data_IF_088134148431
#
_entry.id   IF_088134148431
#
_cell.length_a   1.000
_cell.length_b   1.000
_cell.length_c   1.000
_cell.angle_alpha   90.00
_cell.angle_beta   90.00
_cell.angle_gamma   90.00
#
_symmetry.space_group_name_H-M   'P 1'
#
loop_
_entity.id
_entity.type
_entity.pdbx_description
1 polymer ?
#
# COMPACT_ATOMS: atom_id res chain seq x y z
N UNK A 1 7.25 -6.55 20.16
CA UNK A 1 6.29 -7.84 19.58
C UNK A 1 7.67 -7.99 18.58
N UNK A 2 7.96 -7.69 17.45
CA UNK A 2 8.45 -8.15 16.57
C UNK A 2 9.89 -8.11 17.00
N UNK A 3 10.69 -7.32 17.27
CA UNK A 3 12.38 -7.11 18.47
C UNK A 3 12.27 -7.99 19.03
N UNK A 4 11.18 -8.37 19.91
CA UNK A 4 11.14 -9.51 20.90
C UNK A 4 11.01 -10.78 20.64
N UNK A 5 9.99 -11.63 19.16
CA UNK A 5 10.46 -12.16 18.76
C UNK A 5 11.47 -12.87 17.73
N UNK A 6 12.14 -11.80 17.00
CA UNK A 6 13.24 -11.97 16.53
C UNK A 6 14.31 -12.17 17.57
N UNK A 7 14.72 -11.52 18.83
CA UNK A 7 15.63 -11.55 19.63
C UNK A 7 15.64 -13.34 20.53
N UNK A 8 14.07 -13.56 20.14
CA UNK A 8 14.25 -15.03 20.91
C UNK A 8 14.43 -16.24 19.52
N UNK A 9 14.55 -15.66 18.44
CA UNK A 9 14.51 -16.76 17.47
C UNK A 9 16.09 -17.10 17.33
N UNK A 10 16.61 -18.45 17.52
CA UNK A 10 17.86 -18.95 17.53
C UNK A 10 18.09 -18.97 16.08
N UNK A 11 17.35 -19.21 14.79
CA UNK A 11 17.61 -18.78 13.91
C UNK A 11 18.21 -17.71 13.09
N UNK A 12 18.41 -16.80 13.91
CA UNK A 12 18.67 -15.48 13.14
C UNK A 12 20.15 -15.45 13.73
N UNK A 13 20.68 -15.19 13.27
CA UNK A 13 22.32 -14.09 13.36
C UNK A 13 22.56 -13.11 12.91
N UNK A 14 21.78 -11.66 13.87
CA UNK A 14 22.07 -10.69 13.81
C UNK A 14 23.28 -10.05 14.22
N UNK A 15 24.29 -10.71 14.81
CA UNK A 15 25.71 -10.00 15.46
C UNK A 15 25.43 -9.30 16.47
N UNK A 16 24.47 -8.90 16.89
CA UNK A 16 24.03 -7.35 18.07
C UNK A 16 22.80 -7.36 18.34
N UNK A 17 22.33 -7.04 19.98
CA UNK A 17 20.94 -7.50 20.05
C UNK A 17 20.34 -6.71 19.34
N UNK A 18 19.14 -6.66 18.58
CA UNK A 18 18.03 -5.60 18.25
C UNK A 18 17.20 -4.71 19.19
N UNK A 19 17.57 -3.32 18.75
CA UNK A 19 16.81 -2.44 20.02
C UNK A 19 15.81 -1.24 18.93
N UNK A 20 14.93 -1.04 19.26
CA UNK A 20 13.81 0.13 18.31
C UNK A 20 14.10 1.50 19.18
N UNK A 21 13.56 2.24 18.91
CA UNK A 21 13.15 3.91 19.05
C UNK A 21 11.90 4.02 18.03
N UNK A 22 10.87 4.61 18.55
CA UNK A 22 9.68 5.40 17.91
C UNK A 22 10.47 6.63 17.45
N UNK A 23 10.22 6.98 16.38
CA UNK A 23 11.04 7.99 15.46
C UNK A 23 9.54 8.69 15.28
N UNK A 24 9.26 10.03 15.68
CA UNK A 24 8.01 10.78 15.24
C UNK A 24 7.88 11.24 13.92
N UNK A 25 7.06 10.99 13.08
CA UNK A 25 7.24 11.88 11.79
C UNK A 25 6.05 12.42 11.26
N UNK A 26 5.86 13.91 11.24
CA UNK A 26 4.94 14.96 11.21
C UNK A 26 4.44 14.51 9.49
N UNK A 27 3.16 14.47 9.35
CA UNK A 27 2.53 14.32 8.27
C UNK A 27 2.65 15.64 7.34
N UNK A 28 3.37 16.84 7.62
CA UNK A 28 3.96 17.81 7.12
C UNK A 28 5.54 17.34 6.47
N UNK A 29 5.62 17.26 4.77
CA UNK A 29 7.03 17.18 4.42
C UNK A 29 8.24 17.32 4.76
N UNK A 30 7.98 18.74 4.75
CA UNK A 30 8.83 19.55 5.17
C UNK A 30 9.28 19.36 6.87
N UNK A 31 8.21 19.56 7.65
CA UNK A 31 8.75 19.18 8.96
C UNK A 31 9.46 17.80 9.06
N UNK A 32 8.37 16.66 8.70
CA UNK A 32 9.15 15.30 8.64
C UNK A 32 10.70 15.43 8.06
N UNK A 33 11.38 16.22 7.32
CA UNK A 33 12.29 15.73 6.67
C UNK A 33 13.17 15.98 7.27
N UNK A 34 12.99 17.37 8.08
CA UNK A 34 13.98 18.07 9.05
C UNK A 34 14.04 17.21 10.06
N UNK A 35 13.14 16.81 10.50
CA UNK A 35 13.26 15.79 12.22
C UNK A 35 14.07 14.58 11.60
N UNK A 36 13.89 13.86 10.14
CA UNK A 36 14.73 12.99 9.73
C UNK A 36 16.05 12.95 9.61
N UNK A 37 16.78 14.30 9.63
CA UNK A 37 17.97 14.51 9.13
C UNK A 37 18.80 14.35 11.01
N UNK A 38 17.83 14.49 12.25
CA UNK A 38 18.10 14.43 13.32
C UNK A 38 17.98 13.18 13.82
N UNK A 39 17.74 12.44 13.34
CA UNK A 39 17.23 10.92 13.65
C UNK A 39 19.08 10.26 13.03
N UNK A 40 19.92 10.87 11.99
CA UNK A 40 20.84 10.21 11.78
C UNK A 40 22.01 9.97 12.64
N UNK A 41 21.79 10.45 13.79
CA UNK A 41 22.68 9.95 15.20
C UNK A 41 22.03 8.82 15.76
N UNK A 42 20.55 8.85 15.49
CA UNK A 42 20.52 8.07 16.87
C UNK A 42 20.19 6.20 16.39
N UNK A 43 19.77 5.70 15.51
CA UNK A 43 19.62 4.70 14.60
C UNK A 43 20.58 4.19 13.62
N UNK A 44 20.87 2.62 13.75
CA UNK A 44 21.29 1.91 12.93
C UNK A 44 20.82 1.81 11.70
N UNK A 45 19.91 1.55 11.24
CA UNK A 45 18.78 1.55 10.12
C UNK A 45 17.57 2.07 10.76
N UNK A 46 16.69 2.30 9.29
CA UNK A 46 15.64 2.87 9.35
C UNK A 46 14.02 1.64 8.71
N UNK A 47 12.88 2.07 9.57
CA UNK A 47 11.90 1.22 9.30
C UNK A 47 10.39 2.54 8.78
N UNK A 48 10.71 2.93 7.77
CA UNK A 48 10.16 4.12 7.12
C UNK A 48 11.48 4.82 6.37
N UNK A 49 11.26 6.37 6.01
CA UNK A 49 10.57 6.88 5.94
C UNK A 49 8.56 6.69 5.56
N UNK A 50 7.88 7.15 5.96
CA UNK A 50 6.27 6.73 5.40
C UNK A 50 5.82 7.51 5.02
N UNK A 51 6.77 9.06 4.56
CA UNK A 51 6.20 10.10 3.41
C UNK A 51 6.94 10.35 2.71
N UNK A 52 6.23 9.48 1.33
CA UNK A 52 6.65 9.36 0.00
C UNK A 52 7.76 10.78 -0.57
N UNK A 53 6.88 12.25 0.32
CA UNK A 53 7.48 13.27 -0.60
C UNK A 53 9.16 13.46 -0.24
N UNK A 54 9.56 12.72 0.33
CA UNK A 54 10.80 12.74 0.92
C UNK A 54 11.86 11.63 0.81
N UNK A 55 11.31 10.51 0.46
CA UNK A 55 12.03 9.28 0.33
C UNK A 55 13.41 9.38 -0.52
N UNK A 56 13.22 10.26 -1.55
CA UNK A 56 14.31 10.46 -2.27
C UNK A 56 15.69 10.79 -1.50
N UNK A 57 15.31 11.94 -0.75
CA UNK A 57 16.43 12.69 0.22
C UNK A 57 16.77 11.75 0.88
N UNK A 58 15.75 10.96 2.04
CA UNK A 58 16.01 10.19 3.07
C UNK A 58 16.89 9.27 2.85
N UNK A 59 16.80 8.46 1.35
CA UNK A 59 17.47 7.47 0.67
C UNK A 59 19.07 8.24 0.60
N UNK A 60 19.34 9.38 0.25
CA UNK A 60 20.59 9.71 -0.29
C UNK A 60 21.08 9.98 1.26
N UNK A 61 20.59 10.52 2.28
CA UNK A 61 21.20 10.70 3.37
C UNK A 61 21.39 9.28 4.38
N UNK A 62 20.44 8.54 3.92
CA UNK A 62 20.87 6.84 4.09
C UNK A 62 22.56 6.44 3.69
N UNK A 63 22.57 7.11 2.56
CA UNK A 63 24.08 6.32 1.49
C UNK A 63 24.99 7.40 2.81
N UNK A 64 24.81 8.55 2.63
CA UNK A 64 25.64 9.27 3.58
C UNK A 64 26.15 8.86 4.88
N UNK A 65 25.01 8.18 5.89
CA UNK A 65 25.67 7.85 6.62
C UNK A 65 25.80 6.25 6.97
N UNK A 66 25.77 5.95 5.98
CA UNK A 66 26.05 4.19 5.90
C UNK A 66 24.70 3.46 6.11
N UNK A 67 23.70 3.81 6.63
CA UNK A 67 22.70 3.21 7.14
C UNK A 67 21.22 2.74 6.04
N UNK A 68 20.90 1.50 6.50
CA UNK A 68 20.14 0.67 5.55
C UNK A 68 18.49 1.36 6.18
N UNK A 69 17.99 1.87 5.09
CA UNK A 69 16.40 2.46 4.69
C UNK A 69 14.76 1.51 4.34
N UNK A 70 14.44 1.05 4.63
CA UNK A 70 13.46 -0.15 4.54
C UNK A 70 12.04 0.76 4.33
N UNK A 71 11.56 0.69 3.30
CA UNK A 71 9.61 1.41 3.55
C UNK A 71 8.97 0.60 2.15
N UNK A 72 7.67 0.54 2.79
CA UNK A 72 6.66 -0.23 1.81
C UNK A 72 6.20 1.60 1.58
N UNK A 73 6.31 2.56 2.21
CA UNK A 73 5.29 4.15 1.39
C UNK A 73 5.96 4.60 0.46
N UNK A 74 7.56 4.27 0.26
CA UNK A 74 8.50 4.75 -0.57
C UNK A 74 8.12 4.71 -2.42
N UNK A 75 6.39 5.24 -3.04
CA UNK A 75 6.47 4.50 -4.01
C UNK A 75 7.37 5.19 -5.75
N UNK A 76 8.32 6.16 -5.31
CA UNK A 76 8.91 6.18 -6.44
C UNK A 76 9.88 5.44 -6.72
N UNK A 77 9.47 5.44 -8.52
CA UNK A 77 10.27 4.22 -9.55
C UNK A 77 12.28 4.34 -9.20
N UNK A 78 12.05 5.59 -8.76
CA UNK A 78 13.81 6.07 -9.17
C UNK A 78 14.03 5.05 -8.16
N UNK A 79 13.79 5.11 -7.09
CA UNK A 79 14.54 4.28 -5.64
C UNK A 79 14.92 3.01 -6.24
N UNK A 80 13.61 1.77 -6.77
CA UNK A 80 13.81 0.93 -7.38
C UNK A 80 15.38 0.19 -8.44
N UNK A 81 16.47 1.09 -8.48
CA UNK A 81 17.82 1.19 -9.14
C UNK A 81 18.37 0.87 -7.91
N UNK A 82 19.19 -0.24 -7.35
CA UNK A 82 20.16 -0.71 -6.19
C UNK A 82 21.40 -0.26 -6.12
N UNK A 83 21.60 0.07 -7.76
CA UNK A 83 23.34 0.70 -8.30
C UNK A 83 22.70 2.73 -8.01
N UNK A 84 21.92 3.17 -7.95
CA UNK A 84 21.69 4.68 -7.32
C UNK A 84 21.07 4.91 -6.06
N UNK A 85 20.58 3.56 -5.52
CA UNK A 85 20.20 3.85 -4.32
C UNK A 85 20.34 2.56 -3.25
N UNK A 86 21.89 2.39 -2.77
CA UNK A 86 22.21 1.14 -2.82
C UNK A 86 21.66 0.35 -0.84
N UNK A 87 21.69 1.82 -0.15
CA UNK A 87 20.67 1.33 0.82
C UNK A 87 19.15 1.58 1.17
N UNK A 88 18.39 1.68 0.20
CA UNK A 88 17.25 1.79 0.26
C UNK A 88 16.61 0.00 -0.01
N UNK A 89 15.59 -0.27 0.55
CA UNK A 89 14.72 -1.67 0.33
C UNK A 89 13.40 -1.27 0.83
N UNK A 90 12.62 -2.10 -0.42
CA UNK A 90 11.17 -2.00 -0.39
C UNK A 90 10.89 -2.95 0.33
N UNK A 91 10.13 -3.41 1.57
CA UNK A 91 9.02 -4.31 2.21
C UNK A 91 8.03 -4.88 1.47
N UNK A 92 7.37 -4.45 0.78
CA UNK A 92 6.67 -4.77 -0.26
C UNK A 92 6.61 -4.38 -1.34
N UNK A 93 5.81 -5.29 -2.54
CA UNK A 93 5.89 -4.68 -3.98
C UNK A 93 5.18 -3.71 -3.86
N UNK A 94 6.14 -3.19 -4.91
CA UNK A 94 5.77 -1.51 -4.95
C UNK A 94 4.06 -1.54 -5.66
N UNK A 95 3.62 -0.12 -5.31
CA UNK A 95 1.92 -0.28 -5.51
C UNK A 95 1.44 0.12 -6.49
N UNK A 96 2.72 0.81 -7.22
CA UNK A 96 2.21 0.93 -9.16
C UNK A 96 2.68 -0.30 -9.75
N UNK A 97 3.30 -0.94 -9.45
CA UNK A 97 3.23 -2.51 -9.86
C UNK A 97 2.17 -3.11 -9.86
N UNK A 98 1.64 -3.71 -8.87
CA UNK A 98 0.25 -3.38 -8.31
C UNK A 98 -0.95 -3.60 -9.29
N UNK A 99 -0.82 -2.08 -8.97
CA UNK A 99 -2.07 -1.51 -9.64
C UNK A 99 -1.97 -1.68 -11.56
N UNK A 100 -1.02 -1.54 -11.73
CA UNK A 100 -0.53 -1.76 -13.21
C UNK A 100 -0.59 -2.85 -13.40
N UNK A 101 -0.50 -3.94 -12.98
CA UNK A 101 -0.93 -5.34 -13.02
C UNK A 101 -2.58 -5.38 -13.48
N UNK A 102 -3.22 -5.21 -12.19
CA UNK A 102 -4.89 -4.73 -12.38
C UNK A 102 -5.58 -4.26 -13.45
N UNK A 103 -4.64 -2.86 -13.90
CA UNK A 103 -4.98 -2.07 -14.77
C UNK A 103 -5.04 -2.58 -16.08
N UNK A 104 -4.01 -3.19 -16.31
CA UNK A 104 -3.42 -4.31 -17.83
C UNK A 104 -4.52 -5.60 -17.86
N UNK A 105 -4.67 -6.22 -16.56
CA UNK A 105 -6.04 -6.88 -16.80
C UNK A 105 -7.05 -6.65 -17.28
N UNK A 106 -7.64 -5.78 -16.68
CA UNK A 106 -8.76 -5.25 -17.00
C UNK A 106 -9.14 -4.01 -18.14
N UNK A 107 -7.98 -3.77 -18.98
CA UNK A 107 -7.04 -2.93 -19.78
C UNK A 107 -7.86 -1.06 -19.38
N UNK A 108 -7.94 -0.96 -18.00
CA UNK A 108 -8.18 0.41 -17.30
C UNK A 108 -7.04 1.58 -17.52
N UNK A 109 -6.88 1.90 -18.57
CA UNK A 109 -5.35 2.97 -18.76
C UNK A 109 -5.75 4.33 -18.37
N UNK A 110 -6.98 4.77 -18.12
CA UNK A 110 -7.31 6.29 -17.91
C UNK A 110 -7.01 6.39 -16.62
N UNK A 111 -6.52 6.80 -15.84
CA UNK A 111 -6.66 6.96 -14.28
C UNK A 111 -6.61 8.58 -13.92
N UNK A 112 -7.56 8.41 -12.99
CA UNK A 112 -8.13 10.23 -11.91
C UNK A 112 -7.32 9.23 -10.82
N UNK A 113 -6.64 10.83 -9.80
CA UNK A 113 -6.08 10.25 -8.71
C UNK A 113 -6.69 11.31 -7.70
N UNK A 114 -7.17 11.05 -6.84
CA UNK A 114 -7.82 12.26 -5.64
C UNK A 114 -6.87 12.01 -4.34
N UNK A 115 -6.32 12.61 -4.16
CA UNK A 115 -5.87 12.73 -2.64
C UNK A 115 -6.84 13.68 -1.13
N UNK A 116 -6.52 13.23 -0.10
CA UNK A 116 -6.82 13.93 1.14
C UNK A 116 -5.85 15.27 1.40
N UNK A 117 -5.89 16.53 2.57
CA UNK A 117 -5.31 17.32 2.31
C UNK A 117 -3.76 17.50 2.79
N UNK A 118 -3.33 16.14 3.54
CA UNK A 118 -2.20 16.22 3.87
C UNK A 118 -1.34 16.18 3.10
N UNK A 119 0.26 16.44 3.57
CA UNK A 119 0.82 16.18 2.48
C UNK A 119 1.49 14.85 2.24
N UNK A 120 1.64 14.23 3.16
CA UNK A 120 1.71 12.48 2.97
C UNK A 120 0.84 11.95 1.82
N UNK A 121 0.06 12.40 1.68
CA UNK A 121 -1.15 11.89 0.69
C UNK A 121 -1.23 12.59 -0.64
N UNK A 122 -1.21 13.62 -0.69
CA UNK A 122 -0.75 15.25 -1.81
C UNK A 122 0.57 14.22 -2.21
N UNK A 123 1.60 13.83 -1.59
CA UNK A 123 2.91 13.49 -1.93
C UNK A 123 2.99 12.15 -2.85
N UNK A 124 2.00 11.10 -2.06
CA UNK A 124 1.54 10.18 -2.32
C UNK A 124 0.68 10.10 -4.32
N UNK A 125 -0.09 11.23 -4.29
CA UNK A 125 -0.70 10.94 -5.52
C UNK A 125 -0.23 11.67 -6.63
N UNK A 126 1.13 12.52 -6.42
CA UNK A 126 2.07 13.30 -6.79
C UNK A 126 3.22 12.34 -7.38
N UNK A 127 3.62 11.41 -6.64
CA UNK A 127 4.68 10.08 -7.27
C UNK A 127 3.99 9.05 -7.54
N UNK A 128 2.83 8.24 -7.48
CA UNK A 128 2.05 7.47 -7.88
C UNK A 128 1.67 7.90 -9.36
N UNK A 129 1.33 8.86 -9.75
CA UNK A 129 1.03 9.92 -11.20
C UNK A 129 2.08 9.60 -11.83
N UNK A 130 3.76 10.09 -10.98
CA UNK A 130 4.35 10.53 -12.00
C UNK A 130 4.91 8.70 -12.42
N UNK A 131 4.78 7.63 -11.51
CA UNK A 131 4.85 6.06 -11.34
C UNK A 131 4.06 5.71 -12.65
N UNK A 132 2.63 6.04 -12.59
CA UNK A 132 2.08 5.37 -13.43
C UNK A 132 1.80 6.22 -15.49
N UNK A 133 2.77 7.29 -14.94
CA UNK A 133 3.04 7.92 -16.43
C UNK A 133 4.22 7.39 -17.11
N UNK A 134 5.02 7.06 -16.01
CA UNK A 134 6.61 6.35 -16.72
C UNK A 134 5.92 4.99 -17.07
N UNK A 135 5.41 4.45 -16.24
CA UNK A 135 4.53 2.94 -17.25
C UNK A 135 3.93 3.04 -18.54
N UNK A 136 3.56 4.87 -18.97
CA UNK A 136 3.07 4.58 -20.23
C UNK A 136 1.23 5.09 -19.80
N UNK A 137 0.97 5.25 -18.79
CA UNK A 137 -0.56 5.15 -18.54
C UNK A 137 -0.79 6.40 -18.41
N UNK A 138 -2.05 7.07 -19.07
CA UNK A 138 -2.68 8.26 -18.96
C UNK A 138 -3.21 8.66 -17.51
N UNK A 139 -2.70 9.70 -16.96
CA UNK A 139 -3.14 10.23 -15.56
C UNK A 139 -3.71 11.70 -16.39
N UNK A 140 -5.15 11.72 -16.35
CA UNK A 140 -5.77 13.12 -16.66
C UNK A 140 -6.17 13.67 -15.91
N UNK A 141 -6.05 13.41 -14.19
CA UNK A 141 -6.27 14.53 -13.25
C UNK A 141 -5.88 13.64 -11.98
N UNK A 142 -4.72 14.50 -10.97
CA UNK A 142 -4.47 14.79 -9.99
C UNK A 142 -4.80 15.77 -9.17
N UNK A 143 -5.43 15.70 -8.14
CA UNK A 143 -6.61 16.66 -7.21
C UNK A 143 -6.04 16.22 -5.75
N UNK A 144 -6.22 17.33 -4.96
CA UNK A 144 -6.79 17.44 -3.57
C UNK A 144 -8.13 17.84 -3.36
N UNK A 145 -8.40 17.08 -2.24
CA UNK A 145 -10.04 17.37 -1.73
C UNK A 145 -10.00 18.40 -0.87
N UNK A 146 -10.52 19.41 -1.38
CA UNK A 146 -10.86 20.52 -0.94
C UNK A 146 -11.74 20.26 0.28
N UNK A 147 -11.47 20.95 1.44
CA UNK A 147 -12.32 20.99 2.81
C UNK A 147 -13.46 21.51 2.91
N UNK A 148 -14.44 21.26 3.55
CA UNK A 148 -16.44 22.05 3.39
C UNK A 148 -16.96 21.13 2.12
N UNK A 149 -18.13 21.24 1.81
CA UNK A 149 -19.19 20.76 0.55
C UNK A 149 -19.11 20.84 -0.31
N UNK A 150 -19.05 22.45 -0.69
CA UNK A 150 -18.28 23.40 -1.87
C UNK A 150 -16.83 22.49 -2.45
N UNK A 151 -16.30 22.42 -1.70
CA UNK A 151 -14.45 21.68 -1.79
C UNK A 151 -14.46 20.57 -2.37
N UNK A 152 -15.50 19.31 -2.14
CA UNK A 152 -15.63 18.23 -2.54
C UNK A 152 -16.36 18.01 -4.16
N UNK A 153 -17.80 18.99 -4.06
CA UNK A 153 -18.39 19.14 -5.41
C UNK A 153 -17.13 19.73 -6.33
N UNK A 154 -16.66 20.90 -5.75
CA UNK A 154 -15.72 21.04 -6.47
C UNK A 154 -14.49 19.90 -7.21
N UNK A 155 -13.81 19.36 -6.55
CA UNK A 155 -13.16 18.46 -7.06
C UNK A 155 -13.85 17.23 -7.98
N UNK A 156 -15.50 16.83 -7.34
CA UNK A 156 -15.67 15.70 -8.44
C UNK A 156 -16.04 16.73 -9.76
N UNK A 157 -16.64 18.27 -9.82
CA UNK A 157 -16.64 18.97 -11.21
C UNK A 157 -15.56 18.80 -11.88
N UNK A 158 -14.28 18.79 -10.93
CA UNK A 158 -12.61 18.82 -12.13
C UNK A 158 -12.77 17.23 -12.75
N UNK A 159 -12.60 15.99 -11.92
CA UNK A 159 -12.61 15.18 -12.42
C UNK A 159 -14.02 14.54 -13.21
N UNK A 160 -15.14 15.15 -13.81
CA UNK A 160 -16.29 15.18 -14.53
C UNK A 160 -15.84 15.92 -16.04
N UNK A 161 -14.65 17.16 -16.07
CA UNK A 161 -14.48 17.96 -17.30
C UNK A 161 -13.32 16.70 -18.15
N UNK A 162 -12.54 16.63 -17.56
CA UNK A 162 -11.54 15.45 -17.90
C UNK A 162 -12.14 14.35 -18.66
N UNK A 163 -12.76 13.73 -18.60
CA UNK A 163 -13.64 12.40 -19.45
C UNK A 163 -12.73 11.59 -19.49
N UNK A 164 -13.39 10.41 -20.12
CA UNK A 164 -12.65 9.18 -19.58
C UNK A 164 -11.89 8.26 -19.52
N UNK A 165 -12.03 8.86 -17.78
CA UNK A 165 -11.50 8.29 -16.74
C UNK A 165 -12.34 6.95 -16.70
N UNK A 166 -11.76 6.02 -16.26
CA UNK A 166 -12.16 4.60 -16.12
C UNK A 166 -12.05 4.25 -14.49
N UNK A 167 -10.65 4.34 -13.83
CA UNK A 167 -10.12 4.15 -12.69
C UNK A 167 -9.58 5.10 -11.49
N UNK A 168 -10.31 5.60 -10.14
CA UNK A 168 -10.17 6.94 -9.79
C UNK A 168 -9.46 6.23 -8.46
N UNK A 169 -7.99 6.35 -8.04
CA UNK A 169 -7.06 5.95 -7.51
C UNK A 169 -7.32 7.20 -5.73
N UNK A 170 -8.22 6.81 -4.53
CA UNK A 170 -7.82 7.31 -3.54
C UNK A 170 -7.08 7.64 -2.70
N UNK A 171 -5.77 8.59 -2.54
CA UNK A 171 -4.87 8.59 -1.59
C UNK A 171 -5.33 9.07 -0.75
N UNK A 172 -5.80 8.48 0.47
CA UNK A 172 -6.97 8.78 1.67
C UNK A 172 -6.17 7.29 2.39
N UNK A 173 -6.77 7.72 4.02
CA UNK A 173 -7.06 6.53 4.77
C UNK A 173 -9.06 5.81 4.33
N UNK A 174 -8.76 4.68 4.02
CA UNK A 174 -9.74 3.80 3.84
C UNK A 174 -10.71 3.89 4.64
N UNK A 175 -11.59 4.22 4.36
CA UNK A 175 -13.06 3.77 5.23
C UNK A 175 -13.12 2.56 6.10
N UNK A 176 -12.82 1.43 5.55
CA UNK A 176 -12.22 0.37 6.20
C UNK A 176 -11.75 0.17 7.46
N UNK A 177 -10.57 1.50 7.85
CA UNK A 177 -10.24 1.79 8.85
C UNK A 177 -10.27 2.99 9.83
N UNK A 178 -11.80 3.66 9.45
CA UNK A 178 -11.96 4.89 10.10
C UNK A 178 -11.43 6.06 9.32
N UNK A 179 -11.22 5.97 8.00
CA UNK A 179 -11.14 6.95 6.99
C UNK A 179 -12.30 8.10 7.04
N UNK A 180 -12.41 8.88 7.49
CA UNK A 180 -13.66 10.11 7.32
C UNK A 180 -13.56 10.83 5.98
N UNK A 181 -12.89 11.04 5.43
CA UNK A 181 -12.59 11.89 4.08
C UNK A 181 -12.32 11.33 2.71
N UNK A 182 -12.37 9.76 3.05
CA UNK A 182 -13.12 8.43 1.76
C UNK A 182 -14.65 8.57 1.91
N UNK A 183 -14.82 8.34 3.12
CA UNK A 183 -16.46 8.01 3.31
C UNK A 183 -17.09 9.55 2.46
N UNK A 184 -16.88 10.68 2.93
CA UNK A 184 -17.53 12.05 3.01
C UNK A 184 -17.18 12.12 1.34
N UNK A 185 -15.57 11.88 0.49
CA UNK A 185 -15.85 12.00 -0.62
C UNK A 185 -16.71 10.65 -1.65
N UNK A 186 -16.51 9.87 -1.10
CA UNK A 186 -17.53 8.80 -2.19
C UNK A 186 -19.14 8.99 -1.72
N UNK A 187 -19.80 9.44 -0.52
CA UNK A 187 -21.10 9.86 -0.11
C UNK A 187 -21.17 11.08 -0.71
N UNK A 188 -20.37 12.19 -1.37
CA UNK A 188 -20.64 12.95 -2.00
C UNK A 188 -20.88 12.47 -3.87
N UNK A 189 -20.03 11.44 -3.71
CA UNK A 189 -19.85 10.67 -5.72
C UNK A 189 -21.44 10.67 -5.67
N UNK A 190 -21.86 9.73 -4.58
CA UNK A 190 -23.03 8.95 -5.02
C UNK A 190 -24.50 9.43 -5.27
N UNK A 191 -24.09 10.98 -4.21
CA UNK A 191 -25.37 12.20 -4.29
C UNK A 191 -25.09 13.09 -5.75
N UNK A 192 -23.80 13.15 -6.49
CA UNK A 192 -23.62 13.88 -8.19
C UNK A 192 -23.60 12.68 -8.70
N UNK A 193 -24.20 11.36 -8.16
CA UNK A 193 -24.64 10.54 -10.05
C UNK A 193 -22.77 9.78 -10.31
N UNK A 194 -21.92 9.75 -9.36
CA UNK A 194 -20.65 9.32 -9.86
C UNK A 194 -20.29 7.92 -9.36
N UNK A 195 -21.07 7.18 -8.53
CA UNK A 195 -20.98 5.78 -7.93
C UNK A 195 -21.61 5.10 -8.64
N UNK A 196 -21.97 5.26 -10.05
CA UNK A 196 -22.72 4.75 -10.79
C UNK A 196 -22.25 3.62 -11.64
N UNK A 197 -21.27 2.86 -11.33
CA UNK A 197 -20.20 2.13 -12.21
C UNK A 197 -19.18 2.62 -13.11
N UNK A 198 -19.65 4.07 -13.52
CA UNK A 198 -18.77 4.48 -14.91
C UNK A 198 -17.17 4.49 -14.08
N UNK A 199 -16.92 4.77 -13.29
CA UNK A 199 -15.24 4.84 -12.20
C UNK A 199 -15.62 3.70 -11.44
N UNK A 200 -14.62 2.97 -11.24
CA UNK A 200 -14.14 1.95 -10.31
C UNK A 200 -13.09 2.88 -9.16
N UNK A 201 -13.63 3.15 -8.18
CA UNK A 201 -12.93 3.84 -6.98
C UNK A 201 -11.94 2.84 -6.18
N UNK A 202 -10.74 3.00 -6.10
CA UNK A 202 -9.72 2.16 -5.28
C UNK A 202 -9.50 2.87 -4.13
N UNK A 203 -9.24 2.81 -3.02
CA UNK A 203 -8.57 2.75 -2.18
C UNK A 203 -6.69 2.43 -2.10
N UNK A 204 -5.90 3.94 -2.34
CA UNK A 204 -4.38 3.18 -2.10
C UNK A 204 -4.37 2.47 -0.87
N UNK A 205 -4.89 3.28 0.08
CA UNK A 205 -4.19 2.64 1.27
C UNK A 205 -4.52 1.15 1.85
N UNK A 206 -5.87 0.20 1.53
CA UNK A 206 -5.49 -0.88 1.46
C UNK A 206 -4.13 -2.00 0.59
N UNK A 207 -3.78 -1.10 -0.55
CA UNK A 207 -2.37 -1.85 -0.45
C UNK A 207 -1.01 -2.00 0.12
N UNK A 208 -1.14 -1.49 1.61
CA UNK A 208 -0.05 -1.29 2.01
C UNK A 208 -0.24 -2.35 3.49
N UNK A 209 -1.34 -3.14 3.65
CA UNK A 209 -1.79 -3.96 4.86
C UNK A 209 -2.30 -5.45 4.42
N UNK A 210 -2.78 -6.12 4.92
CA UNK A 210 -3.31 -7.15 4.71
C UNK A 210 -4.84 -6.75 5.66
N UNK A 211 -5.74 -6.25 4.91
CA UNK A 211 -7.46 -6.14 5.56
C UNK A 211 -8.26 -7.32 5.66
N UNK A 212 -8.76 -7.53 7.05
CA UNK A 212 -9.07 -9.03 7.61
C UNK A 212 -10.24 -9.14 7.17
N UNK A 213 -10.55 -9.57 5.33
CA UNK A 213 -12.32 -9.37 5.08
C UNK A 213 -12.71 -10.77 5.34
N UNK A 214 -12.00 -11.92 5.85
CA UNK A 214 -12.76 -13.53 5.68
C UNK A 214 -13.43 -13.88 7.07
N UNK A 215 -14.72 -13.75 6.94
CA UNK A 215 -15.80 -13.54 7.64
C UNK A 215 -15.55 -13.00 8.66
N UNK A 216 -15.62 -11.35 7.98
CA UNK A 216 -15.23 -10.33 8.76
C UNK A 216 -16.50 -9.15 8.21
N UNK A 217 -17.16 -8.28 8.98
CA UNK A 217 -18.23 -7.76 8.87
C UNK A 217 -17.68 -6.10 9.40
N UNK A 218 -17.53 -5.40 8.51
CA UNK A 218 -17.04 -4.08 8.67
C UNK A 218 -18.51 -3.28 9.15
N UNK A 219 -18.42 -2.73 10.40
CA UNK A 219 -19.37 -1.64 10.97
C UNK A 219 -19.86 -0.27 10.91
N UNK A 220 -18.76 -0.02 9.93
CA UNK A 220 -18.83 1.44 9.06
C UNK A 220 -20.08 1.19 8.17
N UNK A 221 -20.49 0.33 7.47
CA UNK A 221 -21.79 0.82 6.98
C UNK A 221 -23.30 -0.12 7.52
N UNK A 222 -23.11 -0.38 8.60
CA UNK A 222 -24.37 -1.15 9.32
C UNK A 222 -25.38 0.38 9.46
N UNK A 223 -24.89 1.34 9.58
CA UNK A 223 -25.94 2.58 9.92
C UNK A 223 -25.89 3.97 8.92
N UNK A 224 -25.04 3.51 7.73
CA UNK A 224 -25.08 4.81 7.06
C UNK A 224 -25.29 3.88 5.17
N UNK A 225 -26.36 3.81 4.64
CA UNK A 225 -26.91 3.68 3.51
C UNK A 225 -26.67 3.89 2.59
N UNK A 226 -26.06 5.06 2.47
CA UNK A 226 -25.54 6.27 1.51
C UNK A 226 -24.00 5.76 1.36
N UNK A 227 -23.39 5.58 2.72
CA UNK A 227 -21.81 5.07 2.01
C UNK A 227 -21.87 3.46 1.67
N UNK A 228 -22.37 3.05 2.19
CA UNK A 228 -22.94 1.63 1.55
C UNK A 228 -23.24 1.41 -0.16
N UNK A 229 -24.48 2.18 -0.27
CA UNK A 229 -24.45 2.18 -1.69
C UNK A 229 -23.26 3.27 -2.39
N UNK A 230 -22.46 4.04 -2.18
CA UNK A 230 -21.40 4.70 -2.87
C UNK A 230 -20.35 3.93 -3.03
N UNK A 231 -20.15 2.65 -1.87
CA UNK A 231 -18.85 1.63 -1.66
C UNK A 231 -18.87 0.81 -2.46
N UNK A 232 -20.32 0.61 -3.14
CA UNK A 232 -20.48 -0.82 -4.25
C UNK A 232 -19.35 0.07 -5.58
N UNK A 233 -19.70 0.76 -6.06
CA UNK A 233 -18.36 1.24 -6.78
C UNK A 233 -16.67 1.02 -6.35
N UNK A 234 -16.43 0.73 -5.53
CA UNK A 234 -15.21 0.50 -5.08
C UNK A 234 -14.49 -0.62 -5.15
N UNK A 235 -13.15 -0.91 -5.91
CA UNK A 235 -12.90 -2.22 -5.60
C UNK A 235 -11.71 -2.16 -4.65
N UNK A 236 -11.83 -3.01 -3.41
CA UNK A 236 -10.39 -3.01 -2.49
C UNK A 236 -9.42 -3.89 -3.08
N UNK A 237 -8.41 -3.60 -2.82
CA UNK A 237 -7.20 -4.62 -3.22
C UNK A 237 -6.15 -4.26 -1.98
N UNK A 238 -6.03 -5.59 -1.66
CA UNK A 238 -5.38 -5.68 -0.65
C UNK A 238 -4.34 -6.79 -0.44
N UNK A 239 -3.26 -6.66 0.75
CA UNK A 239 -2.38 -7.94 0.90
C UNK A 239 -3.47 -9.16 1.03
N UNK A 240 -2.75 -10.48 0.72
CA UNK A 240 -3.23 -11.89 0.48
C UNK A 240 -2.71 -12.37 1.97
N UNK A 241 -3.66 -12.80 2.87
CA UNK A 241 -3.24 -13.32 4.40
C UNK A 241 -3.48 -14.93 4.52
N UNK A 242 -3.86 -15.12 3.10
CA UNK A 242 -4.57 -17.09 3.05
C UNK A 242 -5.50 -17.44 4.43
N UNK A 243 -5.17 -18.15 5.41
CA UNK A 243 -6.00 -18.46 5.91
C UNK A 243 -5.94 -18.33 7.38
N UNK A 244 -4.79 -17.58 8.13
CA UNK A 244 -4.51 -17.21 9.17
C UNK A 244 -4.90 -15.69 9.05
N UNK A 245 -5.55 -14.98 9.21
CA UNK A 245 -5.98 -13.23 9.26
C UNK A 245 -4.94 -12.85 10.35
N UNK A 246 -4.99 -11.20 10.35
CA UNK A 246 -4.46 -10.04 10.86
C UNK A 246 -5.12 -10.60 12.15
N UNK A 247 -6.61 -10.74 12.38
CA UNK A 247 -7.25 -11.05 13.77
C UNK A 247 -6.72 -12.03 14.55
N UNK A 248 -6.78 -13.04 13.43
CA UNK A 248 -6.38 -14.15 14.12
C UNK A 248 -4.88 -14.19 14.89
N UNK A 249 -4.17 -13.91 13.91
CA UNK A 249 -2.45 -13.83 14.48
C UNK A 249 -2.38 -12.47 15.93
N UNK A 250 -3.48 -11.66 15.80
CA UNK A 250 -3.17 -10.48 17.05
C UNK A 250 -3.41 -11.53 17.96
N UNK A 251 -5.00 -12.01 18.07
CA UNK A 251 -5.89 -12.73 18.79
C UNK A 251 -4.57 -13.50 19.46
N UNK A 252 -3.43 -14.39 18.68
CA UNK A 252 -3.03 -15.41 19.29
C UNK A 252 -1.91 -14.65 20.05
N UNK A 253 -1.20 -14.01 19.98
CA UNK A 253 -0.34 -13.07 20.31
C UNK A 253 -0.84 -12.60 21.58
N UNK A 254 -2.12 -12.16 21.64
CA UNK A 254 -2.57 -11.62 23.37
C UNK A 254 -2.78 -12.99 24.14
N UNK A 255 -3.42 -13.93 23.19
CA UNK A 255 -3.46 -15.58 24.56
C UNK A 255 -1.84 -16.17 24.61
N UNK A 256 -0.87 -15.68 23.71
CA UNK A 256 0.32 -15.90 23.82
C UNK A 256 0.83 -15.24 25.12
N UNK A 257 0.16 -13.70 25.63
CA UNK A 257 1.20 -13.14 26.38
C UNK A 257 1.67 -12.39 26.24
N UNK A 258 2.38 -12.27 24.66
CA UNK A 258 3.05 -11.14 24.26
C UNK A 258 2.78 -10.00 23.56
N UNK A 259 1.89 -9.73 23.61
CA UNK A 259 0.57 -8.65 23.82
C UNK A 259 -0.18 -8.43 24.86
N UNK A 260 0.37 -7.38 25.82
CA UNK A 260 -0.59 -7.25 27.58
C UNK A 260 -1.34 -6.45 27.44
N UNK A 261 -1.58 -5.32 26.09
CA UNK A 261 -2.60 -4.46 26.15
C UNK A 261 -3.50 -4.87 25.92
N UNK A 262 -4.39 -4.27 26.74
CA UNK A 262 -5.88 -4.37 26.75
C UNK A 262 -6.58 -4.01 25.30
N UNK A 263 -6.62 -4.31 24.28
CA UNK A 263 -6.91 -4.06 22.69
C UNK A 263 -7.52 -5.05 22.14
N UNK A 264 -8.59 -5.27 21.57
CA UNK A 264 -9.44 -6.10 21.16
C UNK A 264 -8.81 -5.49 19.58
N UNK A 265 -8.68 -7.03 18.82
CA UNK A 265 -8.35 -7.04 17.37
C UNK A 265 -8.69 -6.19 16.30
N UNK A 266 -9.67 -6.02 16.69
CA UNK A 266 -10.83 -4.87 15.79
C UNK A 266 -10.36 -3.58 15.86
N UNK A 267 -10.02 -3.23 17.23
CA UNK A 267 -9.07 -1.68 17.73
C UNK A 267 -7.78 -0.92 17.02
N UNK A 268 -7.03 -2.74 16.42
CA UNK A 268 -5.30 -2.15 15.64
C UNK A 268 -5.94 -2.26 14.48
N UNK A 269 -5.15 -1.24 13.96
CA UNK A 269 -4.86 -1.00 12.27
C UNK A 269 -4.51 -2.53 11.97
N UNK A 270 -4.55 -2.84 10.66
CA UNK A 270 -3.66 -3.93 9.84
C UNK A 270 -2.37 -3.55 9.65
N UNK A 271 -2.17 -2.29 9.81
CA UNK A 271 -0.45 -1.67 9.54
C UNK A 271 0.17 -1.96 10.45
N UNK A 272 -0.23 -2.34 11.50
CA UNK A 272 0.64 -3.40 12.54
C UNK A 272 1.02 -4.40 11.99
N UNK A 273 0.28 -5.39 11.09
CA UNK A 273 1.22 -6.55 10.51
C UNK A 273 2.47 -6.02 9.31
N UNK A 274 2.12 -5.03 8.48
CA UNK A 274 3.32 -4.44 7.85
C UNK A 274 4.43 -3.50 8.31
N UNK A 275 4.57 -2.77 9.38
CA UNK A 275 5.18 -2.67 10.54
C UNK A 275 5.83 -4.13 10.79
N UNK A 276 5.16 -4.64 11.92
CA UNK A 276 6.43 -6.19 12.27
C UNK A 276 6.90 -6.70 11.16
N UNK A 277 6.71 -7.01 9.97
CA UNK A 277 7.03 -7.67 8.53
C UNK A 277 8.17 -6.63 8.43
N UNK A 278 8.26 -5.36 8.08
CA UNK A 278 9.61 -4.27 8.22
C UNK A 278 10.45 -4.76 8.89
N UNK A 279 10.15 -4.73 10.12
CA UNK A 279 11.25 -4.91 11.21
C UNK A 279 11.83 -6.97 11.09
N UNK A 280 11.08 -7.96 10.76
CA UNK A 280 11.57 -8.84 10.07
C UNK A 280 12.51 -9.02 9.10
N UNK A 281 12.09 -8.47 7.95
CA UNK A 281 12.70 -8.37 6.90
C UNK A 281 13.49 -7.59 6.99
N UNK A 282 13.69 -6.58 8.10
CA UNK A 282 15.04 -5.85 8.52
C UNK A 282 16.27 -6.67 8.77
N UNK A 283 15.88 -7.62 9.76
CA UNK A 283 16.56 -8.88 10.65
C UNK A 283 16.64 -10.31 9.68
N UNK A 284 16.09 -10.03 8.84
CA UNK A 284 16.08 -11.44 7.78
C UNK A 284 17.65 -11.34 6.95
N UNK A 285 17.57 -9.96 6.48
CA UNK A 285 18.46 -9.27 5.53
C UNK A 285 19.78 -8.92 6.23
N UNK A 286 20.14 -8.72 7.34
CA UNK A 286 20.79 -8.55 8.10
C UNK A 286 21.50 -10.09 8.38
N UNK A 287 20.63 -11.50 8.86
CA UNK A 287 21.58 -12.25 8.40
C UNK A 287 21.76 -13.04 7.55
N UNK A 288 20.88 -12.81 6.61
CA UNK A 288 21.34 -12.98 4.70
C UNK A 288 23.19 -12.18 4.47
N UNK A 289 22.99 -11.34 4.95
CA UNK A 289 24.60 -10.48 5.32
C UNK A 289 25.26 -11.29 5.62
N UNK A 290 25.42 -11.53 6.59
CA UNK A 290 25.93 -12.14 7.85
C UNK A 290 26.61 -13.52 7.46
N UNK A 291 25.69 -14.15 6.91
CA UNK A 291 26.00 -15.75 6.55
C UNK A 291 26.61 -15.92 5.59
N UNK A 292 27.01 -14.85 4.57
CA UNK A 292 27.29 -14.40 3.38
C UNK A 292 28.70 -13.62 3.72
N UNK A 293 29.15 -13.82 4.92
CA UNK A 293 30.58 -12.78 5.59
C UNK A 293 30.54 -11.18 5.08
N UNK A 294 29.44 -10.47 4.97
CA UNK A 294 29.52 -9.32 4.34
C UNK A 294 29.24 -8.53 5.65
N UNK A 295 30.09 -7.56 5.84
CA UNK A 295 29.94 -6.40 7.17
C UNK A 295 28.71 -6.23 6.93
N UNK A 296 27.96 -5.66 7.95
CA UNK A 296 26.87 -5.11 8.46
C UNK A 296 26.90 -3.61 8.09
N UNK A 297 26.22 -2.93 7.60
CA UNK A 297 26.49 -1.91 6.66
C UNK A 297 24.73 -1.38 5.87
N UNK A 298 24.78 -0.36 5.87
CA UNK A 298 23.43 0.26 4.75
C UNK A 298 23.34 -0.21 4.11
N UNK A 299 24.09 -0.27 3.11
CA UNK A 299 24.38 -0.99 1.54
C UNK A 299 23.96 -2.35 1.41
N UNK A 300 25.33 -3.15 2.45
CA UNK A 300 25.22 -4.82 2.39
C UNK A 300 23.63 -4.63 3.17
N UNK A 301 23.24 -4.64 4.12
CA UNK A 301 21.74 -4.78 4.16
C UNK A 301 21.20 -4.78 3.65
N UNK A 302 21.18 -3.64 2.60
CA UNK A 302 19.87 -3.66 1.37
C UNK A 302 19.93 -4.59 0.65
N UNK A 303 21.31 -4.60 -0.17
CA UNK A 303 21.44 -5.85 -1.14
C UNK A 303 21.04 -6.97 -0.50
N UNK A 304 21.57 -7.42 0.45
CA UNK A 304 21.08 -9.03 1.33
C UNK A 304 19.42 -9.16 1.41
N UNK A 305 18.34 -8.62 0.63
CA UNK A 305 16.86 -8.98 0.52
C UNK A 305 16.92 -9.74 -0.31
N UNK A 306 17.29 -10.29 -0.77
CA UNK A 306 17.21 -11.46 -1.99
C UNK A 306 16.62 -12.61 -1.91
N UNK A 307 16.01 -13.28 -2.37
CA UNK A 307 15.46 -15.22 -2.13
C UNK A 307 15.34 -14.83 -0.79
N UNK A 308 14.61 -13.40 0.23
CA UNK A 308 14.42 -14.22 1.06
C UNK A 308 12.80 -14.93 1.11
N UNK A 309 12.52 -15.65 2.35
CA UNK A 309 10.90 -16.45 2.34
C UNK A 309 10.73 -16.36 4.31
N UNK A 310 9.93 -15.58 4.86
CA UNK A 310 9.92 -15.74 6.17
C UNK A 310 8.38 -15.63 6.68
N UNK A 311 8.02 -16.13 7.91
CA UNK A 311 6.88 -15.80 8.28
C UNK A 311 6.63 -14.62 8.62
N UNK A 312 5.78 -13.61 7.75
CA UNK A 312 5.11 -12.73 8.28
C UNK A 312 4.36 -12.47 9.61
N UNK A 313 3.70 -11.60 9.77
CA UNK A 313 2.57 -11.69 10.89
C UNK A 313 1.57 -11.93 10.65
N UNK A 314 0.73 -11.53 9.32
CA UNK A 314 -0.14 -12.64 9.14
C UNK A 314 -0.35 -13.07 7.69
N UNK A 315 0.99 -13.06 7.54
CA UNK A 315 1.04 -13.84 5.64
C UNK A 315 2.73 -14.48 5.66
N UNK A 316 2.67 -15.19 4.44
CA UNK A 316 4.49 -15.27 3.95
C UNK A 316 4.91 -14.25 3.37
N UNK A 317 6.03 -13.59 3.67
CA UNK A 317 6.64 -12.68 2.86
C UNK A 317 8.00 -13.39 1.90
N UNK A 318 8.13 -12.93 0.89
CA UNK A 318 9.01 -13.84 0.21
C UNK A 318 9.38 -12.26 -0.96
N UNK A 319 11.14 -12.55 -1.22
CA UNK A 319 11.59 -11.68 -2.23
C UNK A 319 11.62 -12.37 -3.13
N UNK A 320 11.92 -12.11 -4.80
CA UNK A 320 12.79 -12.90 -5.61
C UNK A 320 14.17 -12.46 -5.48
N UNK A 321 15.28 -13.25 -6.49
CA UNK A 321 16.09 -12.82 -6.96
C UNK A 321 16.79 -11.68 -6.98
N UNK A 322 16.11 -10.60 -7.17
CA UNK A 322 16.48 -8.79 -7.65
C UNK A 322 16.20 -8.66 -6.10
N UNK A 323 15.06 -9.29 -4.95
CA UNK A 323 14.73 -8.78 -3.82
C UNK A 323 13.55 -7.84 -3.95
N UNK A 324 12.59 -8.06 -5.19
CA UNK A 324 11.52 -7.26 -5.27
C UNK A 324 10.57 -8.23 -4.52
N UNK A 325 9.52 -7.74 -3.51
CA UNK A 325 8.64 -8.26 -2.95
C UNK A 325 7.92 -9.39 -3.76
N UNK A 326 7.44 -10.35 -3.20
CA UNK A 326 6.31 -11.38 -4.15
C UNK A 326 5.37 -11.57 -3.02
N UNK A 327 4.56 -11.17 -2.59
CA UNK A 327 3.42 -10.97 -1.26
C UNK A 327 2.28 -10.91 -2.26
N UNK A 328 1.24 -11.78 -2.72
CA UNK A 328 0.04 -11.75 -2.97
C UNK A 328 -0.62 -10.64 -2.84
N UNK A 329 -1.88 -10.34 -3.82
CA UNK A 329 -2.65 -9.15 -3.48
C UNK A 329 -4.15 -10.03 -3.48
N UNK A 330 -5.09 -9.53 -3.28
CA UNK A 330 -6.64 -9.98 -3.36
C UNK A 330 -7.19 -8.66 -3.63
N UNK A 331 -8.22 -8.83 -4.99
CA UNK A 331 -9.91 -8.19 -5.31
C UNK A 331 -10.42 -8.58 -4.42
N UNK A 332 -11.20 -7.17 -3.63
CA UNK A 332 -12.55 -7.70 -2.84
C UNK A 332 -13.49 -6.18 -3.34
N UNK A 333 -14.42 -6.97 -3.82
CA UNK A 333 -15.74 -6.52 -3.78
C UNK A 333 -16.90 -6.36 -3.16
N UNK A 334 -18.07 -5.45 -2.57
CA UNK A 334 -19.06 -5.48 -1.66
C UNK A 334 -20.23 -6.61 -3.15
N UNK A 335 -21.35 -6.89 -2.26
CA UNK A 335 -22.22 -7.42 -2.75
C UNK A 335 -23.64 -6.41 -3.27
N UNK A 336 -23.03 -5.29 -3.09
CA UNK A 336 -24.57 -4.16 -3.31
C UNK A 336 -25.20 -3.58 -2.07
N UNK A 337 -24.85 -4.79 -1.27
CA UNK A 337 -25.41 -5.43 0.49
C UNK A 337 -24.76 -5.30 1.50
N UNK A 338 -25.42 -4.64 2.66
CA UNK A 338 -24.91 -5.86 4.05
C UNK A 338 -23.26 -5.08 3.84
N UNK A 339 -22.55 -5.62 5.02
CA UNK A 339 -21.15 -4.95 5.46
C UNK A 339 -20.21 -6.01 5.08
N UNK A 340 -19.83 -6.76 4.31
CA UNK A 340 -18.50 -8.03 4.12
C UNK A 340 -18.16 -7.78 2.63
N UNK A 341 -17.04 -8.05 2.63
CA UNK A 341 -16.37 -8.01 1.36
C UNK A 341 -15.45 -9.39 0.86
N UNK A 342 -15.93 -9.31 -0.56
CA UNK A 342 -15.60 -10.89 -0.98
C UNK A 342 -14.67 -10.75 -2.01
N UNK A 343 -13.81 -11.91 -2.04
CA UNK A 343 -12.75 -12.10 -2.65
C UNK A 343 -13.35 -12.15 -4.52
N UNK A 344 -12.56 -11.59 -5.22
CA UNK A 344 -13.19 -12.23 -6.48
C UNK A 344 -12.07 -11.77 -7.52
N UNK A 345 -10.86 -11.89 -7.21
CA UNK A 345 -9.70 -12.43 -8.37
C UNK A 345 -8.29 -12.08 -6.93
N UNK A 346 -7.30 -13.18 -7.28
CA UNK A 346 -6.19 -13.33 -6.62
C UNK A 346 -5.31 -12.63 -7.92
N UNK A 347 -4.22 -11.66 -7.07
CA UNK A 347 -2.90 -10.92 -7.95
C UNK A 347 -1.94 -11.95 -7.25
N UNK A 348 -0.90 -12.64 -8.15
CA UNK A 348 0.16 -13.16 -8.42
C UNK A 348 0.94 -12.53 -8.17
N UNK A 349 2.07 -12.27 -7.67
CA UNK A 349 2.98 -10.92 -7.64
C UNK A 349 4.46 -11.72 -8.05
N UNK A 350 4.42 -13.22 -8.41
CA UNK A 350 5.56 -13.98 -8.97
C UNK A 350 5.21 -13.79 -10.69
N UNK A 351 4.46 -14.18 -11.15
CA UNK A 351 3.59 -14.01 -12.55
C UNK A 351 3.18 -12.84 -13.10
N UNK A 352 2.86 -11.91 -12.17
CA UNK A 352 2.71 -10.90 -12.56
C UNK A 352 0.90 -10.99 -12.86
N UNK A 353 0.30 -11.76 -12.79
CA UNK A 353 -1.15 -12.47 -13.42
C UNK A 353 -1.95 -12.34 -12.46
N UNK A 354 -3.24 -11.92 -12.89
CA UNK A 354 -4.95 -11.55 -12.21
C UNK A 354 -5.42 -12.99 -12.91
N UNK A 355 -5.71 -13.94 -11.74
CA UNK A 355 -6.44 -15.07 -11.47
C UNK A 355 -7.79 -14.67 -10.80
N UNK A 356 -9.16 -15.02 -12.18
CA UNK A 356 -10.71 -14.79 -11.27
C UNK A 356 -10.54 -16.23 -10.12
N UNK A 357 -11.46 -15.68 -9.24
CA UNK A 357 -11.53 -16.50 -8.24
C UNK A 357 -13.24 -17.01 -8.03
N UNK A 358 -13.95 -17.86 -7.55
CA UNK A 358 -15.01 -18.44 -8.24
C UNK A 358 -16.31 -17.43 -7.69
N UNK A 359 -16.15 -15.90 -7.50
CA UNK A 359 -17.03 -14.81 -7.35
C UNK A 359 -16.33 -13.64 -8.36
N UNK A 360 -17.67 -13.63 -9.38
CA UNK A 360 -17.57 -12.60 -9.95
C UNK A 360 -17.26 -11.02 -9.18
N UNK A 361 -16.78 -10.00 -10.36
CA UNK A 361 -17.85 -8.76 -9.51
C UNK A 361 -18.65 -8.49 -9.53
N UNK A 362 -19.43 -8.01 -8.21
CA UNK A 362 -20.26 -7.50 -8.61
C UNK A 362 -20.83 -6.28 -9.50
N UNK A 363 -20.39 -5.16 -8.54
CA UNK A 363 -20.05 -4.04 -9.06
C UNK A 363 -21.57 -2.67 -9.72
N UNK A 364 -21.35 -1.83 -9.06
CA UNK A 364 -23.11 -0.76 -10.22
C UNK A 364 -23.53 -1.31 -11.19
N UNK A 365 -24.57 -1.75 -11.28
CA UNK A 365 -25.19 -2.15 -12.28
C UNK A 365 -24.78 -3.42 -13.37
N UNK A 366 -24.00 -4.25 -12.57
CA UNK A 366 -23.14 -5.83 -12.97
C UNK A 366 -22.44 -5.44 -14.19
N UNK A 367 -21.99 -4.31 -14.43
CA UNK A 367 -21.10 -3.75 -15.65
C UNK A 367 -20.30 -2.57 -15.49
N UNK A 368 -18.86 -3.43 -15.31
CA UNK A 368 -17.43 -2.51 -15.09
C UNK A 368 -17.05 -1.65 -16.27
N UNK A 369 -16.49 -1.04 -16.17
CA UNK A 369 -15.64 0.14 -17.37
C UNK A 369 -15.59 -0.19 -18.22
N UNK A 370 -15.97 0.35 -19.52
CA UNK A 370 -15.40 -0.67 -20.93
C UNK A 370 -13.81 -0.40 -21.02
N UNK A 371 -13.23 -1.92 -21.60
CA UNK A 371 -11.81 -1.47 -21.61
C UNK A 371 -11.55 -0.30 -22.59
N UNK A 372 -10.23 0.49 -22.39
CA UNK A 372 -9.38 0.97 -22.89
C UNK A 372 -8.62 0.18 -23.80
N UNK A 373 -7.80 0.86 -25.07
CA UNK A 373 -7.32 -0.17 -25.88
C UNK A 373 -5.86 -0.68 -25.32
N UNK A 374 -5.67 -2.11 -25.56
CA UNK A 374 -4.24 -2.75 -24.90
C UNK A 374 -2.99 -1.82 -25.49
N UNK A 375 -2.82 -1.06 -26.40
CA UNK A 375 -1.66 -0.60 -26.71
C UNK A 375 -1.47 0.15 -25.47
N UNK A 376 -1.79 0.76 -24.54
CA UNK A 376 -1.52 1.83 -23.18
C UNK A 376 -0.85 0.92 -22.36
N UNK A 377 -0.91 -0.68 -22.40
CA UNK A 377 0.04 -1.42 -21.67
C UNK A 377 0.69 -2.45 -22.15
N UNK A 378 1.62 -1.77 -23.72
CA UNK A 378 2.63 -2.11 -24.47
C UNK A 378 3.65 -1.19 -24.57
N UNK A 379 4.41 -1.14 -24.13
CA UNK A 379 5.91 -0.15 -23.80
C UNK A 379 6.59 -0.02 -25.68
N UNK A 380 6.23 -0.73 -26.42
CA UNK A 380 6.66 -0.58 -27.47
C UNK A 380 6.15 -0.17 -28.91
N UNK A 381 4.64 0.11 -28.38
CA UNK A 381 3.67 1.10 -28.89
C UNK A 381 3.59 2.45 -28.49
N UNK A 382 3.11 3.41 -29.30
CA UNK A 382 2.72 4.97 -29.00
C UNK A 382 1.37 4.62 -29.42
N UNK A 383 0.35 4.59 -28.10
CA UNK A 383 -1.09 4.47 -27.94
C UNK A 383 -1.75 6.03 -28.23
N UNK A 384 -2.63 6.05 -29.03
CA UNK A 384 -3.41 7.51 -29.19
C UNK A 384 -5.02 7.15 -29.20
N UNK A 385 -5.24 5.65 -29.01
CA UNK A 385 -6.95 5.32 -29.09
C UNK A 385 -7.31 5.23 -27.62
N UNK A 386 -7.94 5.60 -27.61
CA UNK A 386 -9.01 5.75 -25.99
C UNK A 386 -9.77 7.14 -25.90
#
# INVERSE_FOLDING_TARGET
LAVERITKDPSLDLGHRLDYVVLEEECETSRALVKFIDFGKLSSAFIGPLNPGFCEVATLLGENWNKAIFSWMCINYKLDSTTHHPTFARTLPSPTRVLFTIMKHFSWAHVGIIASNEDIWMDTANKLASALRNQGLPVGVVISMRKGEKGIEDTWNKVKEVGNIKIIILCMHSVLIGGEEQATLLTKALEMGLADGRYVFVPYDTLLYSLPYQNNSFSIFDNDEKLQEAYDAVLTITLESGERTFYDAFREAKISGEITRDLEATQVSPLFGTIYDGFYFMAMAIDSARRKGARVSGANIAQHTKNLSFPGFSHQVETDHCGKGLSNYVILDTDGHGNQLFPTHLLDMSSDSVMSLDRNIHFPRETLPQPDSSCWFDPDVLCTGG
#
